data_IF_151750417922
#
_entry.id   IF_151750417922
#
_cell.length_a   1.000
_cell.length_b   1.000
_cell.length_c   1.000
_cell.angle_alpha   90.00
_cell.angle_beta   90.00
_cell.angle_gamma   90.00
#
_symmetry.space_group_name_H-M   'P 1'
#
loop_
_entity.id
_entity.type
_entity.pdbx_description
1 polymer ?
#
# COMPACT_ATOMS: atom_id res chain seq x y z
N UNK A 1 9.67 -20.70 -9.73
CA UNK A 1 10.14 -21.02 -11.03
C UNK A 1 8.74 -20.59 -11.65
N UNK A 2 9.01 -18.90 -11.96
CA UNK A 2 7.65 -17.89 -12.95
C UNK A 2 8.22 -18.57 -14.12
N UNK A 3 6.82 -18.78 -14.74
CA UNK A 3 6.56 -18.82 -16.45
C UNK A 3 5.80 -17.73 -16.87
N UNK A 4 6.04 -16.71 -17.25
CA UNK A 4 5.35 -15.31 -18.08
C UNK A 4 5.37 -15.75 -19.75
N UNK A 5 3.73 -16.03 -20.24
CA UNK A 5 3.70 -16.08 -21.66
C UNK A 5 3.48 -14.03 -22.10
N UNK A 6 4.04 -13.82 -22.40
CA UNK A 6 4.07 -12.56 -23.25
C UNK A 6 3.82 -13.19 -24.92
N UNK A 7 2.38 -12.04 -25.42
CA UNK A 7 2.39 -12.58 -26.55
C UNK A 7 2.75 -11.18 -27.29
N UNK A 8 3.50 -10.69 -28.25
CA UNK A 8 3.62 -9.94 -28.98
C UNK A 8 2.99 -10.03 -30.39
N UNK A 9 2.41 -8.69 -30.48
CA UNK A 9 1.50 -8.43 -31.97
C UNK A 9 2.10 -8.03 -33.13
N UNK A 10 2.17 -8.79 -34.17
CA UNK A 10 3.64 -8.55 -35.32
C UNK A 10 2.94 -7.09 -35.86
N UNK A 11 4.17 -6.18 -35.82
CA UNK A 11 4.36 -5.36 -36.45
C UNK A 11 4.81 -5.49 -38.14
N UNK A 12 4.23 -5.11 -39.27
CA UNK A 12 4.61 -5.00 -40.49
C UNK A 12 5.82 -3.98 -40.54
N UNK A 13 6.54 -4.55 -41.04
CA UNK A 13 7.74 -3.40 -41.69
C UNK A 13 7.46 -3.17 -43.14
N UNK A 14 7.37 -1.50 -43.21
CA UNK A 14 7.34 -1.15 -44.30
C UNK A 14 8.61 -0.33 -44.84
N UNK A 15 8.91 -0.36 -46.24
CA UNK A 15 9.86 -0.41 -46.86
C UNK A 15 10.67 1.31 -46.88
N UNK A 16 11.91 1.17 -47.01
CA UNK A 16 12.69 2.53 -46.85
C UNK A 16 12.75 3.35 -47.99
N UNK A 17 12.62 4.43 -47.79
CA UNK A 17 12.45 6.01 -49.12
C UNK A 17 13.23 6.86 -48.02
N UNK A 18 14.39 6.99 -48.60
CA UNK A 18 15.17 8.49 -48.24
C UNK A 18 14.88 9.53 -49.70
N UNK A 19 14.39 10.16 -48.77
CA UNK A 19 14.77 11.95 -49.35
C UNK A 19 14.07 13.17 -48.44
N UNK A 20 15.25 14.50 -48.57
CA UNK A 20 14.41 15.79 -47.86
C UNK A 20 14.66 16.65 -46.25
N UNK A 21 15.70 17.08 -46.87
CA UNK A 21 15.87 17.98 -45.30
C UNK A 21 14.97 19.03 -45.71
N UNK A 22 14.22 19.17 -44.06
CA UNK A 22 13.48 20.83 -43.89
C UNK A 22 13.64 21.21 -42.67
N UNK A 23 13.98 22.41 -42.13
CA UNK A 23 14.24 23.09 -41.28
C UNK A 23 12.82 22.63 -40.76
N UNK A 24 13.13 22.11 -39.41
CA UNK A 24 12.34 22.49 -38.13
C UNK A 24 12.86 23.48 -37.30
N UNK A 25 12.39 24.65 -36.68
CA UNK A 25 12.42 25.53 -35.97
C UNK A 25 12.51 24.71 -34.47
N UNK A 26 12.79 25.14 -33.99
CA UNK A 26 12.99 24.64 -31.99
C UNK A 26 12.08 24.36 -31.11
N UNK A 27 11.04 22.95 -31.59
CA UNK A 27 9.99 22.17 -31.02
C UNK A 27 11.07 22.11 -30.03
N UNK A 28 10.66 22.54 -28.70
CA UNK A 28 11.22 22.07 -27.17
C UNK A 28 10.83 20.74 -27.34
N UNK A 29 11.61 19.44 -27.48
CA UNK A 29 11.29 18.15 -27.54
C UNK A 29 10.79 18.07 -26.03
N UNK A 30 9.21 17.47 -26.11
CA UNK A 30 8.92 17.46 -24.76
C UNK A 30 9.28 16.07 -24.24
N UNK A 31 10.49 16.30 -23.40
CA UNK A 31 11.18 14.94 -22.91
C UNK A 31 9.64 14.37 -21.30
N UNK A 32 9.08 13.71 -22.19
CA UNK A 32 8.21 12.71 -21.27
C UNK A 32 8.76 11.27 -20.60
N UNK A 33 9.12 11.88 -19.81
CA UNK A 33 9.97 10.77 -18.51
C UNK A 33 8.61 9.79 -18.15
N UNK A 34 8.73 8.57 -18.46
CA UNK A 34 7.36 7.41 -18.01
C UNK A 34 8.51 6.70 -17.04
N UNK A 35 7.64 6.34 -16.17
CA UNK A 35 8.18 4.89 -15.28
C UNK A 35 8.40 5.79 -13.92
N UNK A 36 9.32 4.79 -13.01
CA UNK A 36 10.28 5.02 -11.89
C UNK A 36 10.86 6.55 -11.99
N UNK A 37 11.30 7.01 -12.73
CA UNK A 37 12.16 8.10 -12.73
C UNK A 37 10.94 9.46 -12.91
N UNK A 38 9.53 9.33 -13.65
CA UNK A 38 8.80 10.18 -13.71
C UNK A 38 8.24 10.70 -11.62
N UNK A 39 8.20 9.15 -11.58
CA UNK A 39 7.74 9.16 -10.40
C UNK A 39 8.35 10.24 -8.86
N UNK A 40 10.35 9.34 -8.81
CA UNK A 40 10.88 10.22 -8.35
C UNK A 40 11.03 11.80 -8.40
N UNK A 41 10.83 11.97 -9.94
CA UNK A 41 10.63 13.92 -10.20
C UNK A 41 9.36 14.47 -9.76
N UNK A 42 8.27 13.40 -9.79
CA UNK A 42 7.37 13.90 -9.02
C UNK A 42 7.09 14.21 -7.62
N UNK A 43 7.97 13.16 -6.70
CA UNK A 43 7.79 12.77 -5.63
C UNK A 43 9.22 14.28 -5.34
N UNK A 44 9.99 14.46 -6.01
CA UNK A 44 10.94 15.94 -5.51
C UNK A 44 10.08 16.87 -5.73
N UNK A 45 9.40 17.30 -6.51
CA UNK A 45 8.60 18.10 -7.35
C UNK A 45 7.84 19.16 -6.15
N UNK A 46 6.92 17.70 -5.64
CA UNK A 46 6.46 17.67 -4.28
C UNK A 46 7.20 18.43 -2.94
N UNK A 47 8.72 17.54 -2.94
CA UNK A 47 8.97 18.51 -1.86
C UNK A 47 9.34 19.66 -2.00
N UNK A 48 9.45 19.65 -3.48
CA UNK A 48 10.41 21.26 -3.67
C UNK A 48 9.34 22.36 -3.55
N UNK A 49 8.34 22.12 -3.57
CA UNK A 49 7.23 22.73 -3.77
C UNK A 49 6.39 22.99 -2.23
N UNK A 50 6.39 22.13 -1.14
CA UNK A 50 6.19 21.86 -0.37
C UNK A 50 6.82 22.94 1.03
N UNK A 51 5.91 23.64 1.83
CA UNK A 51 7.14 24.24 3.03
C UNK A 51 7.08 23.57 4.19
N UNK A 52 8.10 23.13 4.24
CA UNK A 52 8.37 21.89 5.26
C UNK A 52 8.91 20.81 5.03
N UNK A 53 9.04 19.88 5.79
CA UNK A 53 9.31 18.66 5.51
C UNK A 53 8.36 17.33 4.95
N UNK A 54 8.29 17.40 3.83
CA UNK A 54 7.78 16.35 3.31
C UNK A 54 8.11 15.58 2.69
N UNK A 55 7.90 13.84 2.26
CA UNK A 55 8.20 13.06 1.75
C UNK A 55 6.74 12.83 0.89
N UNK A 56 7.01 12.26 -0.18
CA UNK A 56 5.50 11.75 -1.01
C UNK A 56 6.15 10.11 -1.49
N UNK A 57 5.30 9.49 -2.14
CA UNK A 57 5.05 8.24 -2.68
C UNK A 57 4.10 8.31 -3.75
N UNK A 58 4.35 7.60 -4.91
CA UNK A 58 3.19 7.95 -5.96
C UNK A 58 2.74 7.03 -6.79
N UNK A 59 1.29 6.94 -7.34
CA UNK A 59 0.77 5.80 -8.18
C UNK A 59 1.76 4.72 -8.56
N UNK A 60 2.90 5.22 -9.21
CA UNK A 60 3.55 4.37 -10.27
C UNK A 60 4.78 3.50 -9.17
N UNK A 61 5.05 4.27 -8.02
CA UNK A 61 5.90 3.51 -7.02
C UNK A 61 4.97 2.70 -6.30
N UNK A 62 4.10 2.30 -6.06
CA UNK A 62 3.30 1.15 -5.83
C UNK A 62 2.88 -0.03 -6.99
N UNK A 63 2.83 0.92 -8.22
CA UNK A 63 2.55 -0.37 -9.23
C UNK A 63 4.19 -1.12 -9.67
N UNK A 64 5.32 -0.46 -9.44
CA UNK A 64 6.46 -0.75 -9.73
C UNK A 64 7.13 -1.75 -8.87
N UNK A 65 6.50 -1.67 -7.72
CA UNK A 65 7.03 -3.15 -6.39
C UNK A 65 5.40 -3.59 -6.22
N UNK A 66 5.61 -5.04 -5.79
CA UNK A 66 4.09 -5.53 -6.02
C UNK A 66 4.08 -5.69 -4.00
N UNK A 67 3.84 -4.39 -3.49
CA UNK A 67 3.50 -4.17 -2.18
C UNK A 67 1.80 -4.83 -1.66
N UNK A 68 1.90 -5.41 -0.80
CA UNK A 68 0.26 -6.48 -0.74
C UNK A 68 -0.58 -5.04 -0.13
N UNK A 69 0.02 -4.15 0.64
CA UNK A 69 -0.80 -2.81 0.82
C UNK A 69 0.03 -1.18 0.71
N UNK A 70 -0.91 -0.44 1.06
CA UNK A 70 -0.25 0.88 1.66
C UNK A 70 0.79 1.45 2.37
N UNK A 71 0.45 0.72 3.45
CA UNK A 71 1.29 0.71 4.50
C UNK A 71 2.71 -0.13 4.60
N UNK A 72 2.93 -1.05 3.75
CA UNK A 72 4.25 -1.76 3.32
C UNK A 72 4.64 -0.38 2.86
N UNK A 73 4.50 -0.06 1.35
CA UNK A 73 4.53 0.96 0.28
C UNK A 73 5.16 2.17 1.20
N UNK A 74 4.86 2.87 2.12
CA UNK A 74 5.02 3.98 3.00
C UNK A 74 6.18 3.72 3.97
N UNK A 75 6.56 2.49 4.40
CA UNK A 75 7.99 2.05 4.97
C UNK A 75 9.32 2.51 4.09
N UNK A 76 8.73 2.45 2.83
CA UNK A 76 10.37 3.38 1.43
C UNK A 76 10.50 4.95 2.34
N UNK A 77 9.74 5.32 3.04
CA UNK A 77 9.48 6.70 3.64
C UNK A 77 10.85 6.80 4.82
N UNK A 78 12.04 7.94 4.97
CA UNK A 78 12.56 7.65 5.73
C UNK A 78 12.08 8.18 7.07
N UNK A 79 12.54 7.11 8.28
CA UNK A 79 11.93 7.59 9.45
C UNK A 79 10.46 7.11 9.50
N UNK A 80 9.90 6.39 8.53
CA UNK A 80 8.50 5.39 8.86
C UNK A 80 8.58 4.29 9.16
N UNK A 81 8.21 3.65 9.74
CA UNK A 81 8.47 2.30 10.07
C UNK A 81 6.68 2.04 10.34
N UNK A 82 6.92 0.66 10.30
CA UNK A 82 5.34 -0.16 10.10
C UNK A 82 5.32 -1.24 11.09
N UNK A 83 4.21 -0.88 11.94
CA UNK A 83 3.20 -1.81 12.49
C UNK A 83 2.44 -3.26 11.64
N UNK A 84 3.13 -4.31 12.02
CA UNK A 84 2.20 -5.71 11.11
C UNK A 84 0.92 -6.71 12.05
N UNK A 85 0.20 -6.67 11.38
CA UNK A 85 -0.92 -7.53 11.97
C UNK A 85 -0.97 -8.53 10.86
N UNK A 86 -0.81 -9.83 11.27
CA UNK A 86 -0.87 -11.13 10.49
C UNK A 86 0.13 -10.92 9.31
N UNK A 87 1.27 -10.52 9.51
CA UNK A 87 2.46 -10.80 8.43
C UNK A 87 2.04 -9.48 7.55
N UNK A 88 1.52 -8.86 7.69
CA UNK A 88 0.63 -7.21 6.72
C UNK A 88 1.20 -6.08 7.82
N UNK A 89 1.72 -4.86 6.73
CA UNK A 89 1.52 -3.74 7.76
C UNK A 89 0.24 -3.55 8.04
N UNK A 90 -0.28 -3.04 8.93
CA UNK A 90 -1.63 -2.34 9.02
C UNK A 90 -1.71 -1.19 9.51
N UNK A 91 -0.42 -0.53 10.08
CA UNK A 91 -0.26 0.97 11.12
C UNK A 91 1.08 1.58 10.89
N UNK A 92 1.48 2.87 10.99
CA UNK A 92 2.42 4.02 10.53
C UNK A 92 3.34 3.84 11.83
N UNK A 93 4.35 3.92 12.19
CA UNK A 93 5.07 4.89 13.56
C UNK A 93 5.65 5.92 12.39
N UNK A 94 5.90 7.24 13.04
CA UNK A 94 6.79 8.14 12.04
C UNK A 94 7.23 8.80 13.29
N UNK A 95 8.70 8.83 12.60
CA UNK A 95 10.21 9.31 13.59
C UNK A 95 9.71 8.86 15.43
N UNK A 96 9.37 7.24 15.54
CA UNK A 96 9.55 6.81 16.59
C UNK A 96 7.98 7.53 17.63
N UNK A 97 7.45 7.89 16.61
CA UNK A 97 6.21 8.35 17.56
C UNK A 97 5.11 7.22 16.84
N UNK A 98 4.47 6.09 18.05
CA UNK A 98 3.79 5.47 17.97
C UNK A 98 2.27 5.82 16.72
N UNK A 99 1.91 5.07 15.94
CA UNK A 99 0.31 5.30 15.12
C UNK A 99 -0.81 5.93 15.86
N UNK A 100 -0.98 5.84 16.75
CA UNK A 100 -1.63 6.85 17.69
C UNK A 100 -1.71 8.54 18.05
N UNK A 101 -0.17 8.33 16.68
CA UNK A 101 0.10 10.28 17.15
C UNK A 101 0.04 10.57 15.15
N UNK A 102 -0.04 9.53 14.76
CA UNK A 102 -0.22 9.93 13.17
C UNK A 102 -1.46 10.05 12.84
N UNK A 103 -1.98 11.22 12.32
CA UNK A 103 -3.01 11.54 11.33
C UNK A 103 -3.50 11.04 10.26
N UNK A 104 -4.64 10.20 9.54
CA UNK A 104 -4.84 10.04 8.54
C UNK A 104 -5.53 10.83 7.71
N UNK A 105 -5.37 11.47 6.36
CA UNK A 105 -6.19 12.37 5.78
C UNK A 105 -6.59 11.70 4.42
N UNK A 106 -7.73 11.55 3.80
CA UNK A 106 -8.23 11.16 2.58
C UNK A 106 -8.50 12.66 1.63
N UNK A 107 -8.19 12.87 0.66
CA UNK A 107 -8.07 14.23 -0.33
C UNK A 107 -7.86 15.40 1.19
N UNK A 108 -7.30 15.18 1.57
CA UNK A 108 -7.37 16.26 3.29
C UNK A 108 -8.31 16.31 4.24
N UNK A 109 -9.16 15.21 4.26
CA UNK A 109 -10.42 14.81 5.11
C UNK A 109 -10.29 14.00 6.20
N UNK A 110 -10.24 14.12 7.20
CA UNK A 110 -10.04 13.35 8.28
C UNK A 110 -10.81 11.74 8.31
N UNK A 111 -10.07 10.55 8.19
CA UNK A 111 -10.30 9.37 7.97
C UNK A 111 -11.15 8.56 9.20
N UNK A 112 -12.29 8.25 9.72
CA UNK A 112 -12.23 7.25 10.89
C UNK A 112 -11.33 6.55 10.82
N UNK A 113 -11.06 5.82 12.24
CA UNK A 113 -10.28 4.91 12.59
C UNK A 113 -11.09 4.04 13.28
N UNK A 114 -10.97 2.52 13.64
CA UNK A 114 -11.77 1.37 14.54
C UNK A 114 -11.14 1.55 15.74
N UNK A 115 -12.01 2.34 16.66
CA UNK A 115 -11.65 2.01 17.86
C UNK A 115 -10.37 2.70 18.89
N UNK A 116 -9.28 2.84 18.23
CA UNK A 116 -8.48 4.13 18.62
C UNK A 116 -8.00 5.36 17.77
N UNK A 117 -7.24 6.30 17.50
CA UNK A 117 -6.50 7.61 17.03
C UNK A 117 -5.54 6.82 15.78
N UNK A 118 -5.20 5.35 15.70
CA UNK A 118 -4.54 5.20 14.59
C UNK A 118 -5.73 4.50 13.37
N UNK A 119 -5.35 4.91 12.24
CA UNK A 119 -5.69 4.75 11.28
C UNK A 119 -5.27 3.24 10.76
N UNK A 120 -6.35 2.30 10.35
CA UNK A 120 -5.82 0.90 9.63
C UNK A 120 -5.72 1.39 8.00
N UNK A 121 -4.26 0.74 7.64
CA UNK A 121 -4.48 0.86 6.07
C UNK A 121 -4.76 -0.49 5.84
N UNK A 122 -4.74 -1.45 6.57
CA UNK A 122 -5.67 -2.37 5.78
C UNK A 122 -7.03 -2.17 4.92
N UNK A 123 -7.53 -1.21 5.64
CA UNK A 123 -9.06 -0.57 5.00
C UNK A 123 -8.81 0.21 4.10
N UNK A 124 -7.67 0.48 3.08
CA UNK A 124 -7.45 1.33 1.96
C UNK A 124 -6.80 0.70 0.78
N UNK A 125 -7.47 -0.13 -0.16
CA UNK A 125 -6.58 -0.73 -1.38
C UNK A 125 -6.10 0.43 -1.92
N UNK A 126 -4.70 0.01 -2.65
CA UNK A 126 -3.56 1.00 -3.01
C UNK A 126 -4.33 1.73 -4.58
N UNK A 127 -5.34 0.88 -4.96
CA UNK A 127 -6.08 0.70 -6.53
C UNK A 127 -7.14 2.11 -6.12
N UNK A 128 -6.87 3.06 -6.76
CA UNK A 128 -7.36 4.49 -7.00
C UNK A 128 -6.47 5.85 -5.82
N UNK A 129 -5.38 5.57 -5.45
CA UNK A 129 -4.67 6.57 -4.72
C UNK A 129 -3.48 6.55 -5.95
N UNK A 130 -3.26 8.11 -5.68
CA UNK A 130 -2.66 8.38 -7.01
C UNK A 130 -1.43 9.20 -6.19
N UNK A 131 -1.16 9.22 -5.00
CA UNK A 131 -0.22 9.41 -4.09
C UNK A 131 -0.26 9.73 -2.55
N UNK A 132 0.71 9.35 -1.99
CA UNK A 132 0.67 9.69 -0.22
C UNK A 132 1.56 10.18 -0.54
N UNK A 133 1.40 11.34 0.71
CA UNK A 133 2.21 12.93 1.14
C UNK A 133 1.87 12.61 2.64
N UNK A 134 3.20 12.48 3.12
CA UNK A 134 3.80 12.65 4.63
C UNK A 134 4.27 13.44 5.28
N UNK A 135 3.65 14.43 5.39
CA UNK A 135 3.54 15.76 6.35
C UNK A 135 4.60 15.44 7.83
N UNK A 136 5.58 15.94 8.01
CA UNK A 136 6.27 15.53 9.25
C UNK A 136 6.30 16.75 9.80
N UNK A 137 5.97 17.76 9.56
CA UNK A 137 5.87 19.38 9.89
C UNK A 137 4.69 19.63 9.92
N UNK A 138 3.84 20.44 11.10
CA UNK A 138 2.76 21.34 11.28
C UNK A 138 2.72 22.28 9.81
N UNK A 139 1.35 22.02 9.29
CA UNK A 139 1.09 23.58 8.69
C UNK A 139 -0.26 24.20 8.69
N UNK A 140 -0.23 24.95 8.54
CA UNK A 140 -1.72 25.99 8.33
C UNK A 140 -2.62 25.56 7.78
N UNK A 141 -2.47 24.95 6.21
CA UNK A 141 -3.23 24.25 5.82
C UNK A 141 -3.84 22.63 5.98
N UNK A 142 -3.51 22.26 6.78
CA UNK A 142 -3.47 20.67 7.49
C UNK A 142 -4.32 20.70 8.54
N UNK A 143 -5.26 19.77 9.08
CA UNK A 143 -5.74 19.60 10.32
C UNK A 143 -4.85 19.21 11.34
N UNK A 144 -5.19 19.74 12.58
CA UNK A 144 -4.31 19.30 13.90
C UNK A 144 -4.64 17.83 14.02
N UNK A 145 -3.82 17.43 14.60
CA UNK A 145 -3.78 16.57 15.49
C UNK A 145 -2.60 15.34 14.99
N UNK A 146 -1.80 15.19 14.10
CA UNK A 146 -0.39 14.50 14.16
C UNK A 146 0.57 14.64 14.15
N UNK A 147 0.59 14.68 15.81
CA UNK A 147 2.37 15.01 16.38
C UNK A 147 3.58 14.08 15.59
N UNK A 148 3.32 13.15 15.51
CA UNK A 148 4.23 12.49 14.29
C UNK A 148 4.47 12.62 13.26
N UNK A 149 3.19 12.51 12.72
CA UNK A 149 2.98 13.04 11.09
C UNK A 149 1.79 13.40 10.73
N UNK A 150 1.38 14.15 9.26
CA UNK A 150 -0.10 13.74 9.10
C UNK A 150 0.29 13.58 8.18
N UNK A 151 -0.29 11.99 7.67
CA UNK A 151 -0.42 11.26 6.43
C UNK A 151 -1.68 11.82 5.40
N UNK A 152 -1.61 11.96 4.19
CA UNK A 152 -2.39 12.23 3.24
C UNK A 152 -2.23 11.78 1.84
N UNK A 153 -3.68 10.80 1.87
CA UNK A 153 -4.08 9.77 0.89
C UNK A 153 -4.92 10.75 -0.57
N UNK A 154 -4.02 10.79 -1.41
CA UNK A 154 -4.92 11.72 -2.50
C UNK A 154 -5.48 10.42 -3.49
N UNK A 155 -6.67 11.04 -3.77
CA UNK A 155 -7.16 9.69 -5.08
C UNK A 155 -6.76 10.14 -6.41
N UNK A 156 -6.65 9.45 -7.46
CA UNK A 156 -7.31 9.30 -8.58
C UNK A 156 -8.18 10.99 -9.26
N UNK A 157 -7.98 11.46 -10.16
CA UNK A 157 -8.83 12.76 -10.48
C UNK A 157 -8.86 12.52 -11.87
N UNK A 158 -10.30 13.27 -12.78
CA UNK A 158 -10.24 12.81 -13.82
C UNK A 158 -9.25 13.61 -14.71
N UNK A 159 -9.50 15.01 -13.37
CA UNK A 159 -9.07 16.47 -14.64
C UNK A 159 -7.18 16.31 -14.51
N UNK A 160 -6.92 15.78 -13.48
CA UNK A 160 -5.52 15.78 -13.28
C UNK A 160 -4.48 14.73 -14.48
N UNK A 161 -5.69 13.82 -15.41
CA UNK A 161 -5.07 12.92 -16.57
C UNK A 161 -6.56 13.06 -17.31
N UNK A 162 -6.60 14.05 -18.12
CA UNK A 162 -7.15 14.27 -19.29
C UNK A 162 -7.70 13.17 -20.73
N UNK A 163 -8.36 13.01 -21.18
CA UNK A 163 -9.28 12.29 -21.77
C UNK A 163 -9.58 10.85 -21.09
N UNK A 164 -9.58 9.85 -22.15
CA UNK A 164 -10.03 8.44 -21.54
C UNK A 164 -9.29 7.55 -21.10
N UNK A 165 -9.05 7.28 -19.90
CA UNK A 165 -8.02 6.30 -19.03
C UNK A 165 -8.79 5.15 -18.73
N UNK A 166 -8.09 3.91 -19.44
CA UNK A 166 -8.94 2.98 -18.59
C UNK A 166 -7.96 1.57 -17.74
N UNK A 167 -7.75 1.24 -17.10
CA UNK A 167 -6.76 0.03 -16.35
C UNK A 167 -7.72 -1.04 -15.79
N UNK A 168 -7.29 -2.02 -16.14
CA UNK A 168 -7.92 -3.13 -15.18
C UNK A 168 -6.33 -4.34 -14.88
N UNK A 169 -6.78 -4.89 -13.60
CA UNK A 169 -5.56 -5.34 -12.60
C UNK A 169 -6.20 -7.22 -12.46
N UNK A 170 -5.72 -8.03 -12.71
CA UNK A 170 -5.89 -8.99 -12.08
C UNK A 170 -4.58 -9.57 -11.59
N UNK A 171 -4.59 -10.36 -10.32
CA UNK A 171 -3.67 -10.62 -9.83
C UNK A 171 -4.18 -12.29 -8.83
N UNK A 172 -2.94 -12.84 -8.73
CA UNK A 172 -3.40 -14.08 -7.89
C UNK A 172 -1.81 -13.98 -6.29
N UNK A 173 -2.55 -13.88 -5.59
CA UNK A 173 -1.68 -14.19 -4.03
C UNK A 173 -1.76 -15.42 -3.66
N UNK A 174 -0.09 -16.36 -3.91
CA UNK A 174 0.29 -17.71 -3.74
C UNK A 174 1.04 -17.35 -1.82
N UNK A 175 0.17 -17.92 -0.82
CA UNK A 175 0.10 -18.11 -0.20
C UNK A 175 1.23 -19.41 0.44
N UNK A 176 1.97 -19.02 1.39
CA UNK A 176 2.92 -20.19 1.95
C UNK A 176 2.66 -20.65 3.06
N UNK A 177 1.83 -19.64 4.06
CA UNK A 177 1.45 -19.84 5.46
C UNK A 177 0.61 -21.14 5.91
N UNK A 178 -0.08 -21.47 4.49
CA UNK A 178 -1.38 -22.51 4.87
C UNK A 178 -0.89 -24.04 4.45
N UNK A 179 0.14 -24.57 5.09
CA UNK A 179 0.69 -26.13 4.87
C UNK A 179 -0.03 -26.92 5.81
N UNK A 180 -1.22 -27.45 5.15
CA UNK A 180 -1.90 -28.79 5.54
C UNK A 180 -3.63 -28.46 6.26
N UNK A 181 -3.53 -26.50 6.04
CA UNK A 181 -4.94 -26.67 6.13
C UNK A 181 -6.12 -27.07 5.14
N UNK A 182 -7.39 -27.69 5.29
CA UNK A 182 -8.15 -27.83 3.95
C UNK A 182 -8.99 -26.86 3.48
N UNK A 183 -8.86 -26.23 4.58
CA UNK A 183 -10.17 -24.90 4.28
C UNK A 183 -9.50 -23.91 4.06
N UNK A 184 -8.39 -23.95 4.15
CA UNK A 184 -7.78 -22.30 3.05
C UNK A 184 -7.29 -22.56 1.83
N UNK A 185 -7.43 -21.27 1.19
CA UNK A 185 -6.75 -21.65 0.03
C UNK A 185 -5.24 -20.84 -0.72
N UNK A 186 -4.39 -21.76 -0.96
CA UNK A 186 -3.04 -21.11 -1.24
C UNK A 186 -3.29 -20.28 -2.23
N UNK A 187 -4.13 -20.12 -2.77
CA UNK A 187 -4.41 -18.97 -4.07
C UNK A 187 -5.31 -18.58 -4.24
N UNK A 188 -5.23 -16.71 -3.71
CA UNK A 188 -6.30 -15.88 -3.53
C UNK A 188 -5.68 -14.53 -4.70
N UNK A 189 -7.52 -14.36 -5.27
CA UNK A 189 -7.66 -13.37 -6.49
C UNK A 189 -7.14 -11.88 -5.60
N UNK A 190 -7.04 -11.15 -6.40
CA UNK A 190 -6.98 -9.81 -6.32
C UNK A 190 -6.88 -9.21 -8.04
N UNK A 191 -8.38 -8.25 -7.81
CA UNK A 191 -8.52 -7.93 -9.00
C UNK A 191 -9.01 -6.21 -8.32
N UNK A 192 -8.33 -5.36 -9.80
CA UNK A 192 -8.84 -4.07 -9.86
C UNK A 192 -9.40 -3.27 -10.67
N UNK A 193 -9.64 -2.41 -10.63
CA UNK A 193 -10.11 -1.46 -12.08
C UNK A 193 -10.32 0.33 -12.29
N UNK A 194 -10.13 0.72 -13.04
CA UNK A 194 -10.15 2.07 -12.71
C UNK A 194 -10.86 2.61 -14.31
N UNK A 195 -11.38 3.68 -14.30
CA UNK A 195 -12.20 4.38 -15.97
C UNK A 195 -12.25 5.55 -15.28
N UNK A 196 -11.67 6.68 -16.04
CA UNK A 196 -11.88 7.64 -16.12
C UNK A 196 -11.97 8.52 -17.77
N UNK A 197 -12.73 9.62 -17.47
CA UNK A 197 -13.38 10.72 -18.52
C UNK A 197 -13.66 12.00 -18.61
N UNK A 198 -12.74 12.24 -19.16
CA UNK A 198 -13.23 13.77 -19.17
C UNK A 198 -13.68 14.32 -20.54
N UNK A 199 -14.65 15.47 -20.49
CA UNK A 199 -15.89 15.92 -21.47
C UNK A 199 -15.46 17.65 -21.39
N UNK A 200 -16.30 17.97 -22.36
CA UNK A 200 -16.75 19.41 -22.88
C UNK A 200 -15.42 19.86 -22.17
N UNK A 201 -14.12 20.10 -23.60
CA UNK A 201 -12.83 20.32 -23.36
C UNK A 201 -12.18 20.18 -21.89
N UNK A 202 -12.07 19.44 -21.52
CA UNK A 202 -11.38 19.17 -20.23
C UNK A 202 -12.07 19.89 -18.98
N UNK A 203 -13.36 19.99 -19.03
CA UNK A 203 -14.01 21.21 -17.78
C UNK A 203 -14.81 20.11 -16.76
N UNK A 204 -14.93 18.86 -17.20
CA UNK A 204 -16.16 18.14 -16.51
C UNK A 204 -15.14 16.64 -16.25
N UNK A 205 -15.31 16.06 -15.42
CA UNK A 205 -14.69 14.35 -15.33
C UNK A 205 -15.42 13.96 -14.88
N UNK A 206 -15.18 12.24 -14.94
CA UNK A 206 -15.87 11.44 -14.21
C UNK A 206 -14.69 10.74 -14.00
N UNK A 207 -14.75 9.50 -12.75
CA UNK A 207 -13.57 8.99 -12.54
C UNK A 207 -14.69 7.62 -11.77
N UNK A 208 -14.75 6.59 -12.14
CA UNK A 208 -15.02 5.37 -10.94
C UNK A 208 -13.93 4.15 -10.79
N UNK A 209 -13.30 3.49 -9.69
CA UNK A 209 -12.23 2.98 -9.74
C UNK A 209 -13.19 2.24 -8.60
N UNK A 210 -12.82 0.69 -8.72
CA UNK A 210 -12.97 -0.52 -7.43
C UNK A 210 -11.88 -1.75 -7.60
N UNK A 211 -11.68 -2.23 -6.35
CA UNK A 211 -11.22 -3.28 -6.40
C UNK A 211 -11.78 -4.26 -5.21
N UNK A 212 -11.23 -5.69 -5.26
CA UNK A 212 -11.65 -6.50 -4.49
C UNK A 212 -10.44 -7.58 -4.49
N UNK A 213 -9.84 -7.94 -3.17
CA UNK A 213 -8.93 -8.41 -2.76
C UNK A 213 -9.11 -9.35 -1.80
N UNK A 214 -9.23 -10.86 -1.96
CA UNK A 214 -9.34 -12.01 -0.88
C UNK A 214 -7.73 -12.19 -0.40
N UNK A 215 -7.54 -12.59 1.06
CA UNK A 215 -6.11 -13.17 1.20
C UNK A 215 -6.65 -13.90 2.17
N UNK A 216 -5.84 -15.35 2.43
CA UNK A 216 -6.31 -16.10 3.89
C UNK A 216 -4.80 -16.78 4.27
N UNK A 217 -4.62 -16.69 5.43
CA UNK A 217 -3.91 -16.74 6.29
C UNK A 217 -3.74 -18.13 7.14
N UNK A 218 -2.61 -18.42 7.63
CA UNK A 218 -2.38 -19.61 8.80
C UNK A 218 -1.52 -18.70 9.83
N UNK A 219 -1.36 -18.41 11.04
CA UNK A 219 -0.58 -18.05 11.73
C UNK A 219 -0.52 -19.61 12.69
N UNK A 220 0.54 -20.03 13.09
CA UNK A 220 1.22 -20.91 13.65
C UNK A 220 2.07 -20.72 15.38
N UNK A 221 1.35 -20.66 16.35
CA UNK A 221 2.18 -20.23 17.26
C UNK A 221 2.43 -21.38 18.17
N UNK A 222 3.46 -21.19 18.87
CA UNK A 222 4.16 -21.91 19.74
C UNK A 222 4.69 -21.07 21.68
N UNK A 223 3.71 -21.70 22.50
CA UNK A 223 3.55 -21.20 23.42
C UNK A 223 4.43 -22.46 24.76
N UNK A 224 5.11 -21.30 25.88
CA UNK A 224 5.23 -21.91 26.53
C UNK A 224 4.75 -21.12 28.00
N UNK A 225 3.53 -21.11 28.79
CA UNK A 225 3.33 -20.43 29.71
C UNK A 225 3.98 -19.81 30.97
N UNK A 226 4.71 -20.62 31.29
CA UNK A 226 5.91 -20.87 32.20
C UNK A 226 7.35 -21.76 32.66
N UNK A 227 8.01 -21.40 33.06
CA UNK A 227 9.32 -22.15 33.03
C UNK A 227 9.43 -21.83 34.83
N UNK A 228 9.61 -22.95 35.24
CA UNK A 228 10.20 -23.73 36.53
C UNK A 228 11.84 -24.11 36.90
N UNK A 229 12.50 -23.24 37.45
CA UNK A 229 13.57 -23.59 38.26
C UNK A 229 13.49 -24.58 38.86
N UNK A 230 14.79 -25.28 38.92
CA UNK A 230 15.18 -26.86 39.59
C UNK A 230 13.96 -27.71 40.24
N UNK A 231 13.08 -27.52 39.39
CA UNK A 231 12.15 -29.22 39.50
C UNK A 231 12.86 -30.25 39.48
N UNK A 232 12.72 -30.98 40.91
CA UNK A 232 12.67 -32.44 41.14
C UNK A 232 11.49 -33.55 41.01
N UNK A 233 12.71 -33.71 39.45
CA UNK A 233 11.82 -34.73 38.55
C UNK A 233 11.49 -36.06 38.79
N UNK A 234 12.50 -36.44 39.83
CA UNK A 234 12.24 -37.74 40.36
C UNK A 234 13.87 -38.71 40.02
N UNK A 235 14.40 -39.41 39.69
CA UNK A 235 15.43 -40.51 39.29
C UNK A 235 15.07 -41.52 38.47
N UNK A 236 14.03 -41.13 37.39
CA UNK A 236 13.20 -42.54 36.42
C UNK A 236 13.26 -41.97 35.08
N UNK A 237 13.67 -40.79 34.38
CA UNK A 237 13.72 -40.21 33.50
C UNK A 237 15.36 -39.95 32.96
N UNK A 238 16.04 -40.77 32.58
CA UNK A 238 16.99 -40.86 31.05
C UNK A 238 16.83 -39.61 30.24
N UNK A 239 17.07 -38.41 30.85
CA UNK A 239 16.83 -37.35 30.32
C UNK A 239 18.21 -36.94 29.81
N UNK A 240 18.92 -36.27 28.77
CA UNK A 240 19.71 -35.42 28.44
C UNK A 240 19.56 -34.22 28.70
N UNK A 241 20.32 -34.15 30.02
CA UNK A 241 19.61 -32.69 30.54
C UNK A 241 20.33 -31.96 29.62
N UNK A 242 20.29 -30.92 29.08
CA UNK A 242 21.01 -30.03 27.83
C UNK A 242 20.56 -28.70 28.47
N UNK A 243 19.85 -28.46 29.38
CA UNK A 243 19.46 -27.40 30.06
C UNK A 243 19.30 -26.86 31.41
N UNK A 244 20.86 -27.38 31.64
CA UNK A 244 21.66 -26.97 32.59
C UNK A 244 22.67 -25.56 32.16
N UNK A 245 21.97 -24.30 32.58
CA UNK A 245 23.01 -23.04 32.51
C UNK A 245 24.47 -23.45 33.24
N UNK A 246 25.31 -22.50 32.78
CA UNK A 246 26.52 -22.41 33.15
C UNK A 246 26.56 -21.89 34.68
N UNK A 247 25.47 -21.81 35.60
CA UNK A 247 25.05 -21.21 36.53
C UNK A 247 24.84 -22.40 37.99
N UNK A 248 24.53 -23.72 37.03
CA UNK A 248 23.78 -24.76 37.51
C UNK A 248 22.68 -25.37 37.40
N UNK A 249 22.07 -24.13 37.30
CA UNK A 249 20.66 -24.16 37.55
C UNK A 249 20.05 -24.66 36.08
N UNK A 250 18.63 -25.59 36.40
CA UNK A 250 17.77 -25.94 35.01
C UNK A 250 16.55 -25.54 35.42
N UNK A 251 15.95 -25.69 33.87
CA UNK A 251 14.64 -24.77 33.55
C UNK A 251 14.08 -25.80 33.09
N UNK A 252 12.67 -25.89 33.43
CA UNK A 252 11.44 -26.71 32.64
C UNK A 252 10.68 -26.22 32.05
N UNK A 253 9.95 -26.34 30.72
CA UNK A 253 8.77 -25.35 30.55
C UNK A 253 7.51 -26.73 31.47
N UNK A 254 6.55 -25.68 32.02
CA UNK A 254 5.40 -25.82 32.47
C UNK A 254 4.28 -26.81 31.83
N UNK A 255 4.52 -26.10 30.74
CA UNK A 255 3.37 -26.41 29.45
C UNK A 255 4.20 -26.14 27.91
N UNK A 256 3.71 -27.25 27.28
CA UNK A 256 3.97 -26.42 25.51
C UNK A 256 2.66 -26.70 24.84
N UNK A 257 2.12 -25.63 24.66
CA UNK A 257 1.51 -25.33 23.59
C UNK A 257 1.35 -24.96 21.89
N UNK A 258 1.07 -25.47 21.13
CA UNK A 258 0.71 -25.65 19.89
C UNK A 258 -0.21 -25.27 19.44
N UNK A 259 -0.48 -23.87 18.63
CA UNK A 259 -1.39 -23.05 18.25
C UNK A 259 -1.40 -23.13 16.90
N UNK A 260 -2.95 -22.61 16.12
CA UNK A 260 -2.96 -22.27 15.02
C UNK A 260 -4.20 -21.61 14.86
N UNK A 261 -3.92 -20.21 14.02
CA UNK A 261 -5.05 -19.74 13.50
C UNK A 261 -5.52 -19.39 11.83
N UNK A 262 -6.24 -19.94 11.40
CA UNK A 262 -6.62 -19.81 10.14
C UNK A 262 -7.75 -18.49 10.40
N UNK A 263 -6.78 -17.57 9.31
CA UNK A 263 -7.36 -15.89 8.75
C UNK A 263 -8.10 -16.03 7.46
N UNK A 264 -8.99 -15.56 7.33
CA UNK A 264 -9.85 -15.27 5.97
C UNK A 264 -9.67 -13.52 6.38
N UNK A 265 -9.69 -12.74 5.23
CA UNK A 265 -9.46 -11.94 5.01
C UNK A 265 -9.90 -11.23 3.58
N UNK A 266 -11.22 -10.46 3.41
CA UNK A 266 -12.05 -9.97 2.32
C UNK A 266 -11.76 -8.13 2.34
N UNK A 267 -11.30 -7.64 1.13
CA UNK A 267 -11.12 -6.44 1.30
C UNK A 267 -11.94 -5.62 -0.04
N UNK A 268 -13.23 -4.89 0.40
CA UNK A 268 -13.65 -4.15 -1.38
C UNK A 268 -13.22 -2.48 -1.17
N UNK A 269 -12.98 -2.12 -2.00
CA UNK A 269 -12.77 -0.73 -2.35
C UNK A 269 -13.83 -0.68 -3.31
N UNK A 270 -14.41 1.01 -3.53
CA UNK A 270 -14.83 1.88 -4.56
C UNK A 270 -14.92 2.79 -4.46
N UNK A 271 -14.87 3.88 -4.83
CA UNK A 271 -14.47 5.32 -5.38
C UNK A 271 -15.25 5.65 -6.74
N UNK A 272 -16.02 6.64 -6.53
CA UNK A 272 -16.78 7.35 -7.84
C UNK A 272 -15.98 8.94 -7.45
N UNK A 273 -15.80 9.56 -8.40
CA UNK A 273 -15.32 10.99 -8.57
C UNK A 273 -15.74 11.95 -9.47
N UNK A 274 -16.38 13.09 -9.24
CA UNK A 274 -17.12 14.04 -10.14
C UNK A 274 -16.32 15.11 -9.99
N UNK A 275 -15.52 15.65 -11.51
CA UNK A 275 -15.18 17.64 -11.25
C UNK A 275 -15.70 17.90 -12.02
N UNK A 276 -15.44 18.96 -11.69
CA UNK A 276 -16.34 20.17 -12.39
C UNK A 276 -15.08 21.82 -12.39
N UNK A 277 -14.16 22.03 -13.95
CA UNK A 277 -13.50 23.22 -13.53
C UNK A 277 -14.07 24.03 -14.90
N UNK A 278 -15.17 24.74 -14.57
CA UNK A 278 -15.43 25.88 -15.65
C UNK A 278 -14.60 27.00 -16.21
N UNK A 279 -13.97 26.99 -15.42
CA UNK A 279 -12.60 28.11 -15.49
C UNK A 279 -10.97 27.65 -14.81
N UNK A 280 -9.90 28.02 -15.42
CA UNK A 280 -9.07 27.77 -14.69
C UNK A 280 -8.59 27.89 -13.33
N UNK A 281 -9.55 28.75 -12.71
CA UNK A 281 -9.74 29.35 -11.09
C UNK A 281 -10.60 28.95 -9.99
N UNK A 282 -11.20 27.66 -10.89
CA UNK A 282 -12.79 27.29 -10.10
C UNK A 282 -12.33 25.97 -10.36
N UNK A 283 -12.69 25.06 -9.06
CA UNK A 283 -13.27 23.53 -9.90
C UNK A 283 -13.38 23.00 -8.50
N UNK A 284 -14.67 22.76 -8.58
CA UNK A 284 -15.60 21.70 -7.77
C UNK A 284 -15.20 20.49 -7.96
N UNK A 285 -14.90 19.66 -6.98
CA UNK A 285 -15.47 18.15 -7.09
C UNK A 285 -15.82 17.71 -5.56
N UNK A 286 -16.61 16.66 -6.26
CA UNK A 286 -17.76 15.63 -5.47
C UNK A 286 -16.95 14.12 -5.49
N UNK A 287 -16.82 13.62 -4.37
CA UNK A 287 -15.65 12.22 -4.40
C UNK A 287 -16.49 11.15 -2.98
N UNK A 288 -17.07 10.36 -3.34
CA UNK A 288 -17.68 9.08 -2.44
C UNK A 288 -16.69 7.82 -2.82
N UNK A 289 -16.35 7.68 -1.47
CA UNK A 289 -15.18 6.11 -1.41
C UNK A 289 -15.98 5.23 -0.53
N UNK A 290 -15.92 3.94 -0.87
CA UNK A 290 -16.30 3.23 -0.20
C UNK A 290 -15.17 1.74 0.44
N UNK A 291 -15.21 1.58 2.03
CA UNK A 291 -13.69 0.79 2.17
C UNK A 291 -14.66 0.14 3.39
N UNK A 292 -14.32 -1.33 2.30
CA UNK A 292 -14.70 -2.76 3.91
C UNK A 292 -13.67 -3.35 3.81
N UNK A 293 -13.32 -4.18 4.99
CA UNK A 293 -12.68 -5.32 5.06
C UNK A 293 -13.50 -6.16 6.01
N UNK A 294 -13.30 -6.97 5.36
CA UNK A 294 -14.22 -8.38 6.30
C UNK A 294 -12.75 -9.38 7.00
#
# INVERSE_FOLDING_TARGET
MALGVFAIPHAYAQDAGADAAEESEGLVEEVIVTGVRKSLIASMDRKRDAVGVVDAITAEDFGDFPDTNLAEALQRIPGVSIDRFNGEGSQITVRGLGPEFNLTLLNGRSMPSAGGRSFDFLDVATEGVSAVEVYKTSRAGLPTGGIGATVNLLTSRPLNSPGMRGVITAKALHETSVPGSSDLNKWTPEVSGLYSQTFADDTFGVLISGSYSKRENREENASVAQWFENRDIGDQATIINNSQRTDGRTWYPQDAGYGFADNERERTNAQVVLQWAPTDTFTATLDYTYAETE
#
